data_IF_016008090640
#
_entry.id   IF_016008090640
#
_cell.length_a   1.000
_cell.length_b   1.000
_cell.length_c   1.000
_cell.angle_alpha   90.00
_cell.angle_beta   90.00
_cell.angle_gamma   90.00
#
_symmetry.space_group_name_H-M   'P 1'
#
loop_
_entity.id
_entity.type
_entity.pdbx_description
1 polymer ?
#
# COMPACT_ATOMS: atom_id res chain seq x y z
N UNK A 1 29.03 39.78 -13.07
CA UNK A 1 29.31 38.31 -13.38
C UNK A 1 29.18 37.70 -12.18
N UNK A 2 27.74 37.08 -11.71
CA UNK A 2 27.65 36.58 -10.26
C UNK A 2 26.34 35.91 -10.40
N UNK A 3 26.21 34.47 -10.24
CA UNK A 3 24.81 33.88 -9.84
C UNK A 3 24.04 33.25 -11.21
N UNK A 4 24.42 32.39 -12.11
CA UNK A 4 24.29 31.85 -13.11
C UNK A 4 23.95 30.09 -12.60
N UNK A 5 24.85 29.61 -11.28
CA UNK A 5 24.97 28.20 -11.19
C UNK A 5 24.51 27.91 -9.42
N UNK A 6 23.49 28.86 -8.73
CA UNK A 6 23.01 28.20 -7.54
C UNK A 6 21.95 27.38 -8.05
N UNK A 7 22.58 26.45 -7.45
CA UNK A 7 21.33 24.85 -7.64
C UNK A 7 20.85 25.25 -6.89
N UNK A 8 19.28 24.98 -6.82
CA UNK A 8 18.34 24.43 -6.24
C UNK A 8 18.33 23.74 -4.89
N UNK A 9 17.79 24.21 -3.87
CA UNK A 9 18.17 23.58 -2.47
C UNK A 9 16.78 21.97 -2.90
N UNK A 10 17.57 20.59 -2.44
CA UNK A 10 17.04 19.86 -2.65
C UNK A 10 15.34 19.36 -1.96
N UNK A 11 14.45 18.88 -2.46
CA UNK A 11 13.13 18.27 -1.52
C UNK A 11 14.26 17.48 -0.91
N UNK A 12 14.15 17.05 0.45
CA UNK A 12 14.31 15.84 1.60
C UNK A 12 12.85 14.91 1.50
N UNK A 13 12.67 13.83 0.46
CA UNK A 13 11.28 13.06 0.90
C UNK A 13 11.68 12.96 2.56
N UNK A 14 10.16 12.93 3.34
CA UNK A 14 10.10 12.53 4.56
C UNK A 14 11.00 11.65 5.01
N UNK A 15 11.73 11.40 6.55
CA UNK A 15 12.31 10.58 7.05
C UNK A 15 11.08 9.39 6.97
N UNK A 16 11.33 7.99 6.90
CA UNK A 16 10.74 6.89 6.78
C UNK A 16 9.81 7.41 8.20
N UNK A 17 8.40 7.15 8.50
CA UNK A 17 7.82 7.70 9.45
C UNK A 17 7.32 5.75 9.49
N UNK A 18 7.88 4.78 10.10
CA UNK A 18 7.50 3.64 9.90
C UNK A 18 6.42 3.80 10.55
N UNK A 19 4.59 3.37 9.95
CA UNK A 19 3.79 3.44 10.40
C UNK A 19 3.56 2.14 11.69
N UNK A 20 4.25 2.62 12.77
CA UNK A 20 4.04 1.74 13.68
C UNK A 20 3.07 1.02 14.05
N UNK A 21 2.26 1.84 13.76
CA UNK A 21 0.53 1.22 14.23
C UNK A 21 0.34 0.16 13.87
N UNK A 22 0.59 -0.35 12.45
CA UNK A 22 0.05 -1.72 11.52
C UNK A 22 0.55 -2.99 12.03
N UNK A 23 2.24 -3.04 12.52
CA UNK A 23 3.14 -3.62 12.78
C UNK A 23 2.43 -4.17 14.64
N UNK A 24 2.78 -3.40 15.27
CA UNK A 24 1.91 -2.83 16.32
C UNK A 24 0.67 -3.81 16.86
N UNK A 25 -0.48 -3.62 16.12
CA UNK A 25 -1.83 -3.87 15.91
C UNK A 25 -1.98 -5.40 16.05
N UNK A 26 -1.06 -5.86 14.80
CA UNK A 26 -1.00 -7.20 14.37
C UNK A 26 -0.34 -7.94 15.21
N UNK A 27 0.53 -7.53 16.13
CA UNK A 27 1.19 -8.40 17.17
C UNK A 27 0.16 -8.33 18.05
N UNK A 28 -0.13 -7.24 18.52
CA UNK A 28 -1.36 -7.40 20.20
C UNK A 28 -2.43 -7.92 20.02
N UNK A 29 -2.81 -7.88 18.81
CA UNK A 29 -3.72 -9.16 17.76
C UNK A 29 -3.07 -10.35 18.02
N UNK A 30 -2.28 -10.68 17.75
CA UNK A 30 -1.82 -12.66 17.65
C UNK A 30 -2.03 -12.37 19.32
N UNK A 31 -0.90 -11.05 20.17
CA UNK A 31 -0.58 -11.65 21.52
C UNK A 31 -1.89 -11.67 22.45
N UNK A 32 -3.00 -11.12 22.24
CA UNK A 32 -4.07 -11.46 23.10
C UNK A 32 -4.68 -12.65 22.14
N UNK A 33 -4.90 -13.61 21.13
CA UNK A 33 -5.25 -14.96 20.79
C UNK A 33 -4.20 -15.73 21.40
N UNK A 34 -3.01 -15.34 21.19
CA UNK A 34 -2.57 -16.75 22.46
C UNK A 34 -2.05 -16.53 23.63
N UNK A 35 -2.64 -15.33 24.14
CA UNK A 35 -2.74 -15.28 25.84
C UNK A 35 -4.31 -15.45 25.90
N UNK A 36 -5.17 -15.66 25.41
CA UNK A 36 -6.44 -16.79 25.67
C UNK A 36 -6.37 -17.90 25.79
N UNK A 37 -5.28 -18.52 24.48
CA UNK A 37 -5.01 -19.67 24.06
C UNK A 37 -4.21 -20.86 25.77
N UNK A 38 -3.26 -19.25 26.19
CA UNK A 38 -2.79 -19.91 27.22
C UNK A 38 -3.39 -19.71 28.55
N UNK A 39 -4.25 -18.60 28.95
CA UNK A 39 -5.28 -19.17 30.11
C UNK A 39 -6.16 -19.95 30.02
N UNK A 40 -7.11 -20.00 28.61
CA UNK A 40 -7.95 -21.18 28.75
C UNK A 40 -7.74 -22.45 28.71
N UNK A 41 -6.67 -23.18 28.26
CA UNK A 41 -5.96 -24.60 27.64
C UNK A 41 -4.80 -25.39 27.95
N UNK A 42 -4.72 -24.33 29.93
CA UNK A 42 -3.76 -25.13 30.61
C UNK A 42 -1.80 -25.15 29.96
N UNK A 43 -1.73 -24.05 29.41
CA UNK A 43 -0.41 -23.27 29.59
C UNK A 43 0.28 -23.53 28.36
N UNK A 44 1.30 -23.87 28.24
CA UNK A 44 2.37 -24.38 26.72
C UNK A 44 2.25 -25.88 26.27
N UNK A 45 1.45 -26.69 27.18
CA UNK A 45 0.81 -27.97 26.49
C UNK A 45 -0.40 -27.31 25.87
N UNK A 46 -1.28 -26.88 25.93
CA UNK A 46 -2.45 -26.59 25.24
C UNK A 46 -2.11 -25.31 24.16
N UNK A 47 -0.99 -25.01 24.05
CA UNK A 47 -0.90 -24.70 22.67
C UNK A 47 -0.55 -25.38 21.91
N UNK A 48 -0.06 -26.66 22.23
CA UNK A 48 0.50 -27.43 20.60
C UNK A 48 -0.64 -28.21 20.66
N UNK A 49 -2.27 -28.29 21.27
CA UNK A 49 -2.96 -28.94 20.40
C UNK A 49 -3.85 -27.66 19.51
N UNK A 50 -3.24 -26.56 19.54
CA UNK A 50 -3.51 -25.20 18.56
C UNK A 50 -2.71 -25.33 17.65
N UNK A 51 -1.52 -26.70 17.04
CA UNK A 51 -0.88 -26.87 16.14
C UNK A 51 -1.59 -27.69 15.13
N UNK A 52 -2.33 -28.00 14.74
CA UNK A 52 -3.28 -29.41 13.92
C UNK A 52 -2.33 -29.12 12.08
N UNK A 53 -1.27 -29.90 12.27
CA UNK A 53 -0.86 -30.01 10.68
C UNK A 53 -2.02 -29.90 9.53
N UNK A 54 -2.57 -30.59 9.89
CA UNK A 54 -3.89 -31.09 9.06
C UNK A 54 -4.58 -29.73 8.51
N UNK A 55 -5.20 -29.07 9.76
CA UNK A 55 -5.39 -28.43 9.54
C UNK A 55 -5.42 -26.79 8.81
N UNK A 56 -3.48 -26.97 9.36
CA UNK A 56 -2.85 -25.53 8.65
C UNK A 56 -3.06 -25.95 6.72
N UNK A 57 -2.65 -27.03 6.51
CA UNK A 57 -2.93 -27.87 5.16
C UNK A 57 -3.84 -27.74 4.37
N UNK A 58 -5.48 -27.88 4.79
CA UNK A 58 -6.39 -27.46 4.64
C UNK A 58 -6.59 -25.62 3.96
N UNK A 59 -6.06 -24.87 4.78
CA UNK A 59 -6.29 -23.50 5.48
C UNK A 59 -5.61 -23.00 4.08
N UNK A 60 -4.64 -22.98 4.57
CA UNK A 60 -3.24 -22.38 3.82
C UNK A 60 -3.09 -23.22 2.36
N UNK A 61 -2.56 -24.41 2.08
CA UNK A 61 -2.71 -24.99 0.95
C UNK A 61 -3.62 -24.83 0.42
N UNK A 62 -4.99 -24.98 0.88
CA UNK A 62 -6.36 -24.63 -0.22
C UNK A 62 -6.31 -23.37 -0.50
N UNK A 63 -6.30 -22.11 0.29
CA UNK A 63 -6.56 -21.00 -0.11
C UNK A 63 -5.31 -20.60 -1.06
N UNK A 64 -4.04 -21.14 -0.94
CA UNK A 64 -2.99 -20.59 -1.80
C UNK A 64 -3.34 -21.56 -3.51
N UNK A 65 -3.31 -22.75 -3.36
CA UNK A 65 -4.35 -23.18 -4.42
C UNK A 65 -5.41 -23.01 -4.81
N UNK A 66 -6.72 -21.99 -4.57
CA UNK A 66 -6.82 -21.66 -4.70
C UNK A 66 -6.72 -20.33 -5.77
N UNK A 67 -5.61 -19.64 -4.81
CA UNK A 67 -4.71 -18.24 -5.47
C UNK A 67 -4.05 -18.38 -6.90
N UNK A 68 -3.44 -19.57 -6.92
CA UNK A 68 -2.63 -20.25 -8.12
C UNK A 68 -3.63 -20.46 -9.19
N UNK A 69 -4.94 -20.96 -8.87
CA UNK A 69 -5.96 -21.26 -10.35
C UNK A 69 -6.60 -19.73 -10.42
N UNK A 70 -6.88 -18.81 -9.66
CA UNK A 70 -7.25 -17.86 -9.81
C UNK A 70 -6.26 -17.01 -10.80
N UNK A 71 -4.71 -16.65 -10.50
CA UNK A 71 -3.78 -15.87 -10.76
C UNK A 71 -2.90 -16.89 -11.26
N UNK A 72 -2.57 -15.82 -12.58
CA UNK A 72 -0.92 -16.75 -13.04
C UNK A 72 0.09 -16.41 -11.82
N UNK A 73 1.30 -17.26 -11.88
CA UNK A 73 2.07 -17.43 -11.05
C UNK A 73 2.83 -16.31 -11.18
N UNK A 74 3.54 -15.69 -12.23
CA UNK A 74 3.78 -14.42 -12.91
C UNK A 74 3.05 -13.38 -12.52
N UNK A 75 1.90 -12.99 -12.25
CA UNK A 75 1.25 -12.39 -11.50
C UNK A 75 1.12 -11.76 -9.97
N UNK A 76 1.14 -13.09 -9.81
CA UNK A 76 1.39 -13.12 -7.90
C UNK A 76 2.60 -12.98 -7.39
N UNK A 77 3.67 -12.91 -8.03
CA UNK A 77 5.08 -12.45 -7.97
C UNK A 77 4.96 -10.54 -8.40
N UNK A 78 4.27 -10.42 -8.88
CA UNK A 78 4.22 -8.98 -9.40
C UNK A 78 3.48 -8.43 -8.36
N UNK A 79 2.27 -8.64 -8.19
CA UNK A 79 1.49 -8.26 -7.10
C UNK A 79 2.05 -7.90 -6.08
N UNK A 80 2.64 -8.83 -5.51
CA UNK A 80 3.60 -9.25 -4.02
C UNK A 80 4.57 -8.02 -4.05
N UNK A 81 5.30 -7.89 -5.43
CA UNK A 81 6.60 -7.02 -5.11
C UNK A 81 5.39 -5.55 -5.17
N UNK A 82 4.30 -4.96 -5.65
CA UNK A 82 3.50 -4.03 -5.66
C UNK A 82 2.95 -3.33 -4.23
N UNK A 83 2.59 -4.99 -3.30
CA UNK A 83 1.98 -4.57 -1.81
C UNK A 83 3.77 -4.22 -1.74
N UNK A 84 4.53 -4.79 -1.52
CA UNK A 84 5.78 -4.58 -0.54
C UNK A 84 6.10 -2.90 -0.91
N UNK A 85 6.16 -2.50 -2.17
CA UNK A 85 6.60 -1.39 -2.95
C UNK A 85 5.49 -0.18 -2.15
N UNK A 86 4.42 -0.38 -2.11
CA UNK A 86 3.69 0.14 -1.71
C UNK A 86 3.57 0.53 -0.21
N UNK A 87 4.25 -0.35 1.11
CA UNK A 87 4.15 -0.63 2.28
C UNK A 87 5.49 0.16 2.69
N UNK A 88 6.74 0.13 1.58
CA UNK A 88 7.72 0.41 1.95
C UNK A 88 7.93 1.91 1.32
N UNK A 89 7.35 2.64 0.77
CA UNK A 89 7.37 4.26 0.06
C UNK A 89 7.81 5.11 1.16
N UNK A 90 8.32 5.91 0.80
CA UNK A 90 8.45 7.37 1.27
C UNK A 90 7.90 8.42 1.16
N UNK A 91 7.02 9.01 1.84
CA UNK A 91 6.26 9.96 1.96
C UNK A 91 7.04 11.32 0.90
N UNK A 92 6.26 11.85 -0.08
CA UNK A 92 6.84 13.07 -0.38
C UNK A 92 6.69 14.30 0.88
N UNK A 93 6.93 15.01 0.75
CA UNK A 93 6.65 16.41 1.71
C UNK A 93 6.56 17.89 0.72
N UNK A 94 4.65 17.57 0.59
CA UNK A 94 4.38 18.94 -0.26
C UNK A 94 5.06 19.75 0.13
N UNK A 95 4.76 20.41 1.38
CA UNK A 95 5.51 21.85 1.57
C UNK A 95 6.82 21.87 1.03
N UNK A 96 7.93 20.86 0.93
CA UNK A 96 9.48 21.14 0.30
C UNK A 96 9.28 20.84 -1.15
N UNK A 97 8.39 20.07 -1.61
CA UNK A 97 8.29 19.98 -3.62
C UNK A 97 7.14 21.17 -3.71
N UNK A 98 5.79 22.60 -2.34
CA UNK A 98 5.78 23.58 -2.86
C UNK A 98 6.64 24.38 -2.94
N UNK A 99 7.70 24.62 -2.18
CA UNK A 99 9.02 25.72 -2.17
C UNK A 99 10.13 25.28 -3.13
N UNK A 100 10.29 24.13 -3.75
CA UNK A 100 11.14 23.64 -4.97
C UNK A 100 10.21 24.60 -6.21
N UNK A 101 8.57 24.03 -6.13
CA UNK A 101 8.41 24.36 -7.56
C UNK A 101 8.50 26.17 -7.36
N UNK A 102 8.36 26.84 -6.83
CA UNK A 102 8.11 28.40 -6.11
C UNK A 102 9.25 28.52 -6.63
N UNK A 103 10.68 27.87 -6.53
CA UNK A 103 11.68 28.52 -6.53
C UNK A 103 12.24 28.02 -8.15
N UNK A 104 11.50 26.83 -8.84
CA UNK A 104 11.76 26.74 -10.07
C UNK A 104 10.93 28.32 -11.05
N UNK A 105 9.44 28.36 -10.27
CA UNK A 105 8.83 29.16 -11.07
C UNK A 105 9.36 30.52 -10.82
N UNK A 106 10.48 30.94 -9.91
CA UNK A 106 11.29 32.39 -9.97
C UNK A 106 12.61 32.28 -11.07
N UNK A 107 12.73 31.18 -11.00
CA UNK A 107 14.05 30.95 -12.13
C UNK A 107 13.44 30.88 -13.75
N UNK A 108 12.48 30.10 -13.78
CA UNK A 108 11.78 30.35 -15.25
C UNK A 108 11.42 31.92 -15.57
N UNK A 109 10.75 32.39 -15.09
CA UNK A 109 10.16 33.92 -14.78
C UNK A 109 11.58 34.73 -15.73
N UNK A 110 12.62 34.28 -14.63
CA UNK A 110 13.72 35.59 -14.64
C UNK A 110 14.67 34.89 -16.00
N UNK A 111 14.93 33.07 -16.76
CA UNK A 111 16.02 33.14 -17.14
C UNK A 111 14.86 32.32 -18.27
N UNK A 112 14.05 32.12 -18.50
CA UNK A 112 12.93 31.37 -19.11
C UNK A 112 13.28 29.79 -18.28
N UNK A 113 11.86 28.96 -19.67
CA UNK A 113 11.59 27.66 -18.87
C UNK A 113 12.69 26.76 -19.26
N UNK A 114 13.85 27.10 -20.30
CA UNK A 114 15.07 26.40 -20.42
C UNK A 114 16.04 26.41 -19.27
N UNK A 115 16.13 26.99 -18.84
CA UNK A 115 16.84 27.77 -17.51
C UNK A 115 16.65 26.12 -16.34
N UNK A 116 15.65 25.97 -16.41
CA UNK A 116 15.25 24.37 -15.61
C UNK A 116 15.78 23.43 -15.77
N UNK A 117 16.33 22.84 -17.09
CA UNK A 117 17.19 21.76 -17.59
C UNK A 117 17.88 21.48 -16.19
N UNK A 118 18.79 21.67 -16.14
CA UNK A 118 19.72 21.43 -15.09
C UNK A 118 19.44 20.59 -14.08
N UNK A 119 18.89 22.08 -13.05
CA UNK A 119 17.88 22.15 -12.10
C UNK A 119 17.28 20.52 -11.99
N UNK A 120 16.15 20.43 -12.94
CA UNK A 120 14.79 19.86 -13.13
C UNK A 120 15.64 18.53 -13.20
N UNK A 121 16.53 18.38 -13.71
CA UNK A 121 17.35 16.78 -13.98
C UNK A 121 18.08 16.13 -12.47
N UNK A 122 18.53 17.63 -11.56
CA UNK A 122 18.97 16.84 -9.71
C UNK A 122 18.04 16.84 -8.88
N UNK A 123 16.57 16.81 -9.04
CA UNK A 123 15.46 16.64 -8.32
C UNK A 123 15.77 15.35 -8.29
N UNK A 124 15.70 14.87 -6.90
CA UNK A 124 15.23 13.29 -6.56
C UNK A 124 14.09 12.62 -7.06
N UNK A 125 13.05 12.73 -7.72
CA UNK A 125 12.10 12.61 -8.04
C UNK A 125 11.97 12.01 -9.65
N UNK A 126 11.92 10.70 -10.11
CA UNK A 126 11.79 10.43 -11.55
C UNK A 126 10.47 11.17 -12.71
N UNK A 127 9.73 11.10 -11.60
CA UNK A 127 8.19 11.93 -11.88
C UNK A 127 8.38 13.24 -12.17
N UNK A 128 8.85 14.23 -11.47
CA UNK A 128 9.45 15.55 -11.87
C UNK A 128 10.05 15.38 -12.45
N UNK A 129 11.35 14.94 -12.90
CA UNK A 129 12.27 14.75 -13.93
C UNK A 129 11.64 14.40 -15.33
N UNK A 130 10.77 13.71 -15.03
CA UNK A 130 9.50 13.35 -16.31
C UNK A 130 8.82 14.33 -16.71
N UNK A 131 8.30 15.05 -16.21
CA UNK A 131 7.30 16.03 -15.89
C UNK A 131 8.14 17.05 -17.42
N UNK A 132 9.40 17.39 -16.06
CA UNK A 132 9.89 18.53 -16.38
C UNK A 132 10.75 18.72 -18.10
N UNK A 133 11.01 17.74 -18.46
CA UNK A 133 11.39 16.96 -19.68
C UNK A 133 10.47 16.89 -20.68
N UNK A 134 9.13 16.86 -20.28
CA UNK A 134 8.11 16.71 -21.48
C UNK A 134 7.74 18.07 -21.76
N UNK A 135 7.65 19.27 -20.67
CA UNK A 135 7.74 20.31 -20.66
C UNK A 135 8.48 21.32 -21.51
N UNK A 136 9.80 20.78 -21.45
CA UNK A 136 10.67 21.43 -22.39
C UNK A 136 10.66 20.89 -23.44
N UNK A 137 10.49 19.57 -23.88
CA UNK A 137 10.29 19.23 -24.93
C UNK A 137 8.80 19.21 -26.09
N UNK A 138 8.19 20.79 -25.72
CA UNK A 138 7.54 21.16 -27.05
C UNK A 138 6.27 20.78 -26.70
N UNK A 139 5.65 19.70 -25.60
CA UNK A 139 4.35 19.20 -25.94
C UNK A 139 3.78 20.58 -25.08
N UNK A 140 2.26 20.92 -25.68
CA UNK A 140 1.22 21.99 -24.78
C UNK A 140 1.20 21.12 -23.50
N UNK A 141 0.47 22.24 -23.04
CA UNK A 141 -0.09 21.84 -21.15
C UNK A 141 -0.82 20.87 -20.98
N UNK A 142 -1.85 20.82 -22.08
CA UNK A 142 -3.10 19.96 -21.65
C UNK A 142 -2.72 18.28 -22.45
N UNK A 143 -1.66 17.82 -23.30
CA UNK A 143 -1.06 16.79 -23.41
C UNK A 143 0.05 16.57 -22.69
N UNK A 144 0.90 17.19 -21.76
CA UNK A 144 1.96 16.81 -21.04
C UNK A 144 0.80 16.36 -19.83
N UNK A 145 0.00 17.21 -19.00
CA UNK A 145 -1.28 16.57 -18.58
C UNK A 145 -1.97 15.43 -18.34
N UNK A 146 -2.54 15.26 -19.36
CA UNK A 146 -2.74 13.93 -20.11
C UNK A 146 -1.96 13.26 -20.09
N UNK A 147 -0.48 13.36 -20.49
CA UNK A 147 0.46 11.91 -20.48
C UNK A 147 0.96 11.72 -18.95
N UNK A 148 1.31 12.60 -18.68
CA UNK A 148 1.66 12.28 -16.50
C UNK A 148 0.30 11.74 -15.89
N UNK A 149 -1.28 11.93 -16.32
CA UNK A 149 -2.14 11.46 -15.75
C UNK A 149 -2.10 9.98 -16.18
N UNK A 150 -2.28 9.77 -17.39
CA UNK A 150 -2.56 8.63 -18.34
C UNK A 150 -1.05 7.41 -17.22
N UNK A 151 0.16 7.97 -17.05
CA UNK A 151 1.16 7.14 -16.19
C UNK A 151 0.24 7.08 -14.79
N UNK A 152 -0.07 7.98 -14.19
CA UNK A 152 -0.12 7.97 -12.82
C UNK A 152 -1.21 6.51 -12.65
N UNK A 153 -2.51 7.12 -13.46
CA UNK A 153 -3.61 5.72 -13.39
C UNK A 153 -2.95 4.82 -13.75
N UNK A 154 -2.28 4.32 -14.68
CA UNK A 154 -1.50 2.98 -14.87
C UNK A 154 -1.01 2.39 -14.07
N UNK A 155 0.35 3.67 -13.19
CA UNK A 155 0.84 3.09 -11.84
C UNK A 155 -0.21 2.90 -11.01
N UNK A 156 -1.22 3.52 -10.58
CA UNK A 156 -2.06 2.99 -9.44
C UNK A 156 -3.23 1.65 -10.00
N UNK A 157 -3.68 1.86 -11.38
CA UNK A 157 -4.39 0.56 -11.80
C UNK A 157 -3.24 -0.81 -11.03
N UNK A 158 -2.01 -0.92 -11.78
CA UNK A 158 -1.26 -1.90 -11.20
C UNK A 158 -0.91 -2.28 -10.12
N UNK A 159 -0.76 -1.04 -9.26
CA UNK A 159 -0.55 -1.49 -7.93
C UNK A 159 -1.96 -1.76 -6.86
N UNK A 160 -3.32 -1.14 -7.74
CA UNK A 160 -4.36 -1.85 -6.97
C UNK A 160 -4.55 -3.39 -7.38
N UNK A 161 -4.23 -3.78 -8.51
CA UNK A 161 -4.45 -5.65 -8.23
C UNK A 161 -3.43 -6.44 -7.34
N UNK A 162 -2.42 -5.51 -6.96
CA UNK A 162 -1.41 -5.76 -5.51
C UNK A 162 -2.62 -6.28 -4.35
N UNK A 163 -3.52 -5.00 -4.21
CA UNK A 163 -4.36 -4.97 -3.18
C UNK A 163 -4.95 -5.71 -2.94
N UNK A 164 -5.79 -5.40 -4.55
CA UNK A 164 -6.79 -7.19 -4.52
C UNK A 164 -6.77 -8.37 -4.58
N UNK A 165 -5.06 -8.48 -4.98
CA UNK A 165 -4.66 -9.98 -3.75
C UNK A 165 -4.93 -10.65 -2.64
N UNK A 166 -4.91 -9.31 -2.00
CA UNK A 166 -4.87 -9.56 -0.30
C UNK A 166 -6.44 -9.61 -0.21
N UNK A 167 -7.28 -9.02 -0.97
CA UNK A 167 -8.77 -8.99 -0.64
C UNK A 167 -9.06 -10.33 -1.30
N UNK A 168 -8.45 -11.54 -2.10
CA UNK A 168 -9.01 -12.68 -2.09
C UNK A 168 -8.30 -13.32 -1.12
N UNK A 169 -7.17 -13.35 -0.68
CA UNK A 169 -6.74 -13.99 0.24
C UNK A 169 -7.91 -13.91 1.21
N UNK A 170 -8.60 -12.92 1.46
CA UNK A 170 -9.33 -12.57 2.78
C UNK A 170 -10.50 -13.21 2.87
N UNK A 171 -10.96 -13.37 1.19
CA UNK A 171 -12.25 -13.83 1.10
C UNK A 171 -12.32 -15.45 1.29
N UNK A 172 -10.81 -15.62 0.28
CA UNK A 172 -10.53 -17.28 0.48
C UNK A 172 -10.30 -18.12 1.63
N UNK A 173 -9.53 -17.61 2.50
CA UNK A 173 -9.10 -18.36 3.65
C UNK A 173 -10.52 -18.65 4.60
N UNK A 174 -11.48 -18.11 5.14
CA UNK A 174 -12.32 -18.25 5.79
C UNK A 174 -13.53 -19.52 4.93
N UNK A 175 -13.21 -19.49 3.50
CA UNK A 175 -13.87 -20.57 2.97
C UNK A 175 -13.20 -21.39 3.10
N UNK A 176 -11.85 -21.65 3.09
CA UNK A 176 -11.42 -22.89 2.92
C UNK A 176 -11.58 -23.40 4.74
N UNK A 177 -11.74 -22.34 5.91
CA UNK A 177 -12.24 -22.71 6.87
C UNK A 177 -13.17 -23.42 7.05
N UNK A 178 -14.03 -22.99 6.23
CA UNK A 178 -15.58 -23.99 6.56
C UNK A 178 -15.65 -24.99 5.97
N UNK A 179 -14.59 -25.38 4.31
CA UNK A 179 -14.52 -26.89 4.06
C UNK A 179 -13.88 -27.63 4.98
N UNK A 180 -12.86 -27.07 5.29
CA UNK A 180 -12.01 -27.72 6.66
C UNK A 180 -13.03 -28.29 7.60
N UNK A 181 -13.78 -27.63 8.00
CA UNK A 181 -14.97 -27.78 9.27
C UNK A 181 -15.78 -28.83 8.44
N UNK A 182 -16.18 -28.64 7.30
CA UNK A 182 -17.14 -30.26 6.93
C UNK A 182 -16.41 -31.58 7.01
N UNK A 183 -15.09 -31.41 6.76
CA UNK A 183 -14.03 -32.59 6.58
C UNK A 183 -13.71 -33.11 7.81
N UNK A 184 -13.70 -31.84 8.99
CA UNK A 184 -13.55 -32.68 10.57
C UNK A 184 -14.88 -33.12 10.92
N UNK A 185 -15.93 -32.52 10.45
CA UNK A 185 -17.19 -33.53 10.64
C UNK A 185 -17.31 -34.91 10.38
N UNK A 186 -17.01 -35.05 9.20
CA UNK A 186 -17.06 -36.07 8.52
C UNK A 186 -16.29 -37.39 9.07
N UNK A 187 -15.21 -36.42 9.30
CA UNK A 187 -13.95 -37.30 10.04
C UNK A 187 -14.63 -37.90 11.30
N UNK A 188 -15.34 -36.82 12.44
CA UNK A 188 -16.38 -37.26 13.43
C UNK A 188 -17.18 -38.57 13.35
N UNK A 189 -17.86 -37.95 12.74
CA UNK A 189 -19.30 -38.94 12.06
C UNK A 189 -18.56 -40.53 12.00
N UNK A 190 -17.39 -40.56 10.98
CA UNK A 190 -16.65 -41.93 10.88
C UNK A 190 -16.62 -42.42 11.82
N UNK A 191 -15.86 -41.74 13.00
CA UNK A 191 -15.17 -42.96 14.39
C UNK A 191 -16.10 -42.48 15.10
N UNK A 192 -17.26 -42.91 15.35
CA UNK A 192 -18.56 -42.57 15.88
C UNK A 192 -18.68 -43.73 17.47
N UNK A 193 -17.78 -44.01 17.30
CA UNK A 193 -17.36 -45.52 18.36
C UNK A 193 -16.14 -44.92 18.97
N UNK A 194 -15.36 -44.55 18.83
CA UNK A 194 -14.12 -44.28 19.20
C UNK A 194 -13.98 -42.75 19.58
N UNK A 195 -13.94 -42.94 21.09
CA UNK A 195 -14.46 -41.71 21.74
C UNK A 195 -13.04 -40.63 21.32
N UNK A 196 -11.48 -41.13 21.14
CA UNK A 196 -10.44 -40.04 21.13
C UNK A 196 -10.13 -39.78 19.80
N UNK A 197 -11.00 -40.61 18.69
CA UNK A 197 -11.12 -40.54 17.26
C UNK A 197 -12.18 -38.73 16.52
N UNK A 198 -13.08 -39.15 17.95
CA UNK A 198 -14.14 -38.15 17.62
C UNK A 198 -13.87 -36.56 18.01
N UNK A 199 -12.93 -36.37 18.85
CA UNK A 199 -12.00 -35.47 19.63
C UNK A 199 -11.23 -34.95 18.54
N UNK A 200 -10.70 -35.92 17.76
CA UNK A 200 -9.73 -34.96 16.32
C UNK A 200 -10.09 -34.51 15.44
N UNK A 201 -11.19 -35.47 15.12
CA UNK A 201 -12.23 -34.53 13.82
C UNK A 201 -12.46 -33.17 14.45
N UNK A 202 -12.90 -33.14 15.50
CA UNK A 202 -13.69 -32.12 15.94
C UNK A 202 -13.20 -30.68 16.02
N UNK A 203 -11.28 -31.56 16.79
CA UNK A 203 -10.39 -30.07 16.45
C UNK A 203 -10.27 -29.86 15.09
N UNK A 204 -10.37 -30.72 14.48
CA UNK A 204 -9.34 -30.04 12.83
C UNK A 204 -10.56 -28.99 12.53
N UNK A 205 -12.05 -29.43 12.67
CA UNK A 205 -13.01 -28.33 12.04
C UNK A 205 -13.20 -26.97 12.86
N UNK A 206 -12.91 -27.10 14.62
CA UNK A 206 -13.00 -25.48 14.75
C UNK A 206 -11.62 -25.04 14.18
N UNK A 207 -10.57 -25.89 14.19
CA UNK A 207 -9.48 -25.31 13.83
C UNK A 207 -8.79 -24.64 12.56
N UNK A 208 -9.88 -24.82 11.76
CA UNK A 208 -10.10 -24.57 10.10
C UNK A 208 -10.47 -23.12 9.88
N UNK A 209 -11.62 -23.10 10.93
CA UNK A 209 -12.43 -21.94 10.97
C UNK A 209 -11.28 -21.02 11.92
N UNK A 210 -11.02 -21.26 13.00
CA UNK A 210 -9.91 -20.47 13.61
C UNK A 210 -8.75 -19.80 12.80
N UNK A 211 -8.11 -20.54 12.03
CA UNK A 211 -7.52 -19.94 11.02
C UNK A 211 -7.60 -19.55 9.88
N UNK A 212 -8.39 -19.75 8.97
CA UNK A 212 -9.22 -19.43 8.42
C UNK A 212 -9.69 -17.59 8.80
N UNK A 213 -10.36 -17.52 9.89
CA UNK A 213 -10.59 -16.33 10.60
C UNK A 213 -9.52 -15.34 10.55
N UNK A 214 -8.22 -15.72 11.33
CA UNK A 214 -7.21 -15.46 11.48
C UNK A 214 -6.45 -14.71 10.52
N UNK A 215 -6.17 -15.68 9.55
CA UNK A 215 -5.34 -14.69 7.89
C UNK A 215 -6.08 -14.09 7.38
N UNK A 216 -7.63 -14.27 7.26
CA UNK A 216 -8.61 -12.90 6.57
C UNK A 216 -8.54 -11.75 7.53
N UNK A 217 -8.70 -11.89 8.54
CA UNK A 217 -9.56 -10.35 9.49
C UNK A 217 -8.27 -10.01 10.15
N UNK A 218 -7.06 -10.61 10.55
CA UNK A 218 -5.66 -9.98 11.09
C UNK A 218 -4.39 -9.85 10.46
N UNK A 219 -4.67 -10.03 9.21
CA UNK A 219 -3.66 -10.24 8.62
C UNK A 219 -4.44 -9.57 6.81
N UNK A 220 -5.11 -10.66 6.37
CA UNK A 220 -5.06 -9.83 4.83
C UNK A 220 -6.02 -8.75 4.35
N UNK A 221 -7.32 -9.04 5.05
CA UNK A 221 -8.22 -7.76 5.13
C UNK A 221 -7.34 -6.11 5.67
N UNK A 222 -6.89 -6.27 7.15
CA UNK A 222 -6.22 -4.77 7.21
C UNK A 222 -5.01 -4.49 6.57
N UNK A 223 -4.21 -5.60 5.98
CA UNK A 223 -3.07 -4.86 4.79
C UNK A 223 -3.16 -4.72 3.77
N UNK A 224 -4.71 -5.28 3.08
CA UNK A 224 -5.46 -4.55 1.57
C UNK A 224 -5.38 -3.10 1.99
N UNK A 225 -6.37 -3.49 3.32
CA UNK A 225 -7.15 -1.56 3.11
C UNK A 225 -5.35 -0.77 3.46
N UNK A 226 -4.33 -1.17 4.11
CA UNK A 226 -3.46 -0.14 3.95
C UNK A 226 -2.54 0.01 2.76
N UNK A 227 -2.59 -0.73 2.31
CA UNK A 227 -2.09 -0.97 0.30
C UNK A 227 -2.98 0.16 0.02
N UNK A 228 -3.99 0.38 -0.06
CA UNK A 228 -5.53 1.12 -0.90
C UNK A 228 -5.12 2.65 -0.15
N UNK A 229 -4.89 2.41 1.18
CA UNK A 229 -4.43 4.03 1.49
C UNK A 229 -3.11 4.63 1.05
N UNK A 230 -2.41 3.70 0.82
CA UNK A 230 -1.01 4.05 0.10
C UNK A 230 -1.08 4.62 -0.66
N UNK A 231 -1.71 3.67 -1.46
CA UNK A 231 -1.99 4.08 -3.27
C UNK A 231 -2.85 5.77 -3.61
N UNK A 232 -4.03 5.91 -2.68
CA UNK A 232 -4.43 6.83 -2.80
C UNK A 232 -3.54 7.99 -2.49
N UNK A 233 -2.50 8.11 -1.05
CA UNK A 233 -1.70 8.79 -0.69
C UNK A 233 -0.84 9.16 -2.40
N UNK A 234 -0.24 7.74 -2.74
CA UNK A 234 0.79 8.35 -4.06
C UNK A 234 0.03 9.22 -5.29
N UNK A 235 -1.18 8.44 -5.25
CA UNK A 235 -2.15 8.87 -5.86
C UNK A 235 -2.17 10.57 -6.14
N UNK A 236 -2.64 11.08 -4.79
CA UNK A 236 -2.74 12.46 -4.55
C UNK A 236 -1.38 13.32 -4.67
N UNK A 237 -0.14 12.78 -4.12
CA UNK A 237 1.18 13.42 -4.20
C UNK A 237 1.74 13.60 -5.61
N UNK A 238 1.03 12.44 -6.50
CA UNK A 238 2.07 12.56 -7.76
C UNK A 238 0.96 13.55 -8.44
N UNK A 239 -0.82 13.69 -8.13
CA UNK A 239 -1.67 15.04 -8.91
C UNK A 239 -1.28 16.38 -8.14
N UNK A 240 -0.70 15.91 -7.06
CA UNK A 240 0.12 17.27 -6.82
C UNK A 240 0.98 17.79 -7.67
N UNK A 241 2.16 16.60 -7.98
CA UNK A 241 3.45 17.24 -9.14
C UNK A 241 2.61 17.68 -9.97
N UNK A 242 1.92 16.96 -10.90
CA UNK A 242 1.34 17.47 -12.47
C UNK A 242 0.63 18.80 -12.27
N UNK A 243 -0.06 18.93 -11.25
CA UNK A 243 -0.55 20.30 -11.19
C UNK A 243 0.54 21.22 -10.99
N UNK A 244 1.38 21.44 -10.03
CA UNK A 244 2.28 22.13 -10.06
C UNK A 244 3.47 22.41 -11.26
N UNK A 245 3.64 21.42 -12.05
CA UNK A 245 4.15 21.62 -13.25
C UNK A 245 3.53 22.15 -14.54
N UNK A 246 2.08 21.63 -14.50
CA UNK A 246 0.85 22.31 -14.91
C UNK A 246 1.12 24.15 -15.02
N UNK A 247 1.08 24.83 -13.54
CA UNK A 247 1.24 25.77 -13.07
C UNK A 247 2.59 26.88 -13.23
N UNK A 248 3.48 26.06 -13.57
CA UNK A 248 4.80 25.85 -13.99
C UNK A 248 4.97 26.75 -15.16
N UNK A 249 4.38 25.25 -15.84
CA UNK A 249 3.94 26.03 -17.51
C UNK A 249 3.30 26.73 -17.98
N UNK A 250 2.68 27.40 -17.06
CA UNK A 250 1.34 28.57 -17.35
C UNK A 250 2.71 29.67 -17.03
N UNK A 251 3.61 30.03 -16.42
CA UNK A 251 4.18 31.00 -16.67
C UNK A 251 3.38 31.94 -15.06
N UNK A 252 2.72 31.05 -14.08
CA UNK A 252 2.58 31.72 -12.63
C UNK A 252 3.18 32.38 -12.18
N UNK A 253 2.84 33.66 -11.77
CA UNK A 253 4.13 34.33 -10.60
C UNK A 253 3.49 33.95 -9.05
N UNK A 254 5.17 33.56 -8.81
CA UNK A 254 5.43 32.94 -7.65
C UNK A 254 4.64 32.55 -6.50
N UNK A 255 3.93 33.79 -5.95
CA UNK A 255 2.97 33.98 -5.21
C UNK A 255 1.61 33.20 -5.01
N UNK A 256 1.17 33.59 -6.38
CA UNK A 256 0.38 32.82 -6.70
C UNK A 256 0.18 31.37 -7.22
N UNK A 257 1.28 30.62 -7.33
CA UNK A 257 1.59 29.79 -7.24
C UNK A 257 1.38 28.88 -5.83
N UNK A 258 2.41 29.59 -5.01
CA UNK A 258 2.56 29.04 -3.85
C UNK A 258 1.14 29.05 -3.07
N UNK A 259 0.07 30.12 -3.11
CA UNK A 259 -0.77 30.02 -3.00
C UNK A 259 -2.11 28.70 -2.98
N UNK A 260 -1.40 28.56 -4.40
CA UNK A 260 -2.46 27.35 -4.83
C UNK A 260 -2.00 26.25 -4.42
N UNK A 261 -0.53 25.76 -4.85
CA UNK A 261 -0.18 24.98 -3.52
C UNK A 261 -0.17 24.33 -2.26
N UNK A 262 -0.22 25.69 -1.68
CA UNK A 262 -0.53 25.38 -0.02
C UNK A 262 -1.63 25.16 -0.30
N UNK A 263 -2.81 25.29 -0.71
CA UNK A 263 -4.24 25.45 -0.40
C UNK A 263 -4.64 23.63 -0.58
N UNK A 264 -3.68 23.20 -1.40
CA UNK A 264 -3.63 22.15 -1.92
C UNK A 264 -3.11 20.94 -0.88
N UNK A 265 -2.18 21.49 0.18
CA UNK A 265 -1.64 20.60 1.09
C UNK A 265 -2.78 20.75 1.54
N UNK A 266 -3.24 22.29 2.31
CA UNK A 266 -4.11 22.23 2.95
C UNK A 266 -5.31 21.35 2.80
N UNK A 267 -5.87 21.03 2.13
CA UNK A 267 -6.71 20.13 1.59
C UNK A 267 -6.25 18.89 1.73
N UNK A 268 -5.27 18.12 1.45
CA UNK A 268 -4.70 16.98 1.44
C UNK A 268 -4.18 16.89 3.14
N UNK A 269 -3.94 17.68 4.01
CA UNK A 269 -3.68 17.14 5.38
C UNK A 269 -5.53 17.51 5.97
N UNK A 270 -6.17 17.68 5.46
CA UNK A 270 -7.75 17.90 6.53
C UNK A 270 -8.42 16.38 6.05
N UNK A 271 -7.84 15.99 4.59
CA UNK A 271 -7.99 14.57 4.45
C UNK A 271 -7.20 13.46 5.10
N UNK A 272 -6.36 13.63 5.42
CA UNK A 272 -5.42 12.75 6.27
C UNK A 272 -5.98 12.76 7.62
N UNK A 273 -6.50 14.02 8.21
CA UNK A 273 -6.57 13.96 9.28
C UNK A 273 -8.06 13.37 9.24
N UNK A 274 -9.00 13.60 8.48
CA UNK A 274 -10.29 12.91 8.59
C UNK A 274 -10.36 11.72 8.25
N UNK A 275 -9.56 10.96 8.34
CA UNK A 275 -9.03 9.31 8.34
C UNK A 275 -8.41 8.99 9.34
N UNK A 276 -7.69 9.82 10.04
CA UNK A 276 -7.07 9.45 11.13
C UNK A 276 -8.17 9.20 12.16
N UNK A 277 -9.14 9.91 12.04
CA UNK A 277 -10.21 10.46 13.26
C UNK A 277 -10.66 9.06 13.28
#
# INVERSE_FOLDING_TARGET
MGDKNQVLARPQRKKRKFEISSPIGIIVGFAIVIAAIMFGGGGIKGFKNFLDVSSILIVVGGTTATIVVAYRFGEIKKYMKSIFTVLHRREEDLEQLTDLFVDFSKKSKKHGLLSLEVDGEQVDNPFIQKGIRLMLGGYDEAELKEVLMKDVETEVYELRKGATLLDKIGDFAPAWGMIGTLIGLIIMLQNLQDTSQIGTGMAVAMLTTLYGSIIANMIAIPLSEKVYRGIEDLYTEKKFVIEAISELYRGQIPSKLKLKLDTYVYKTKIKKEKRAA
#
